data_IF_384143738781
#
_entry.id   IF_384143738781
#
_cell.length_a   1.000
_cell.length_b   1.000
_cell.length_c   1.000
_cell.angle_alpha   90.00
_cell.angle_beta   90.00
_cell.angle_gamma   90.00
#
_symmetry.space_group_name_H-M   'P 1'
#
loop_
_entity.id
_entity.type
_entity.pdbx_description
1 polymer ?
#
# COMPACT_ATOMS: atom_id res chain seq x y z
N UNK A 1 -8.61 -28.16 8.40
CA UNK A 1 -7.56 -27.19 6.86
C UNK A 1 -6.52 -27.28 6.84
N UNK A 2 -5.69 -28.06 5.54
CA UNK A 2 -4.39 -27.65 5.19
C UNK A 2 -4.08 -25.84 5.58
N UNK A 3 -2.87 -25.64 6.13
CA UNK A 3 -2.41 -24.34 6.00
C UNK A 3 -2.20 -23.92 4.49
N UNK A 4 -2.57 -22.59 4.45
CA UNK A 4 -2.31 -22.31 2.92
C UNK A 4 -1.12 -21.88 3.11
N UNK A 5 -0.27 -22.18 2.33
CA UNK A 5 1.13 -21.50 1.89
C UNK A 5 1.19 -19.56 1.27
N UNK A 6 2.29 -19.08 1.52
CA UNK A 6 2.32 -17.94 1.60
C UNK A 6 1.87 -17.90 -0.10
N UNK A 7 2.61 -18.58 -1.05
CA UNK A 7 2.70 -18.43 -2.64
C UNK A 7 1.04 -18.60 -2.93
N UNK A 8 0.17 -19.66 -2.47
CA UNK A 8 -1.02 -19.74 -2.36
C UNK A 8 -2.19 -18.71 -2.43
N UNK A 9 -1.61 -17.91 -1.37
CA UNK A 9 -2.34 -16.75 -0.91
C UNK A 9 -2.05 -15.67 -1.56
N UNK A 10 -0.61 -15.31 -2.09
CA UNK A 10 -0.14 -13.84 -3.34
C UNK A 10 -1.34 -14.42 -4.38
N UNK A 11 -1.21 -15.93 -5.09
CA UNK A 11 -1.81 -16.04 -6.04
C UNK A 11 -3.21 -15.81 -5.99
N UNK A 12 -4.04 -16.01 -4.99
CA UNK A 12 -5.55 -15.47 -4.48
C UNK A 12 -5.28 -14.16 -4.50
N UNK A 13 -4.90 -13.23 -3.82
CA UNK A 13 -4.59 -11.77 -3.45
C UNK A 13 -4.47 -10.87 -5.16
N UNK A 14 -3.16 -11.59 -5.77
CA UNK A 14 -3.06 -11.42 -7.09
C UNK A 14 -4.30 -11.02 -8.08
N UNK A 15 -5.58 -12.29 -7.87
CA UNK A 15 -6.44 -12.12 -8.76
C UNK A 15 -7.88 -11.91 -8.48
N UNK A 16 -7.49 -11.37 -7.01
CA UNK A 16 -8.89 -10.60 -6.82
C UNK A 16 -8.27 -9.14 -6.88
N UNK A 17 -6.98 -8.73 -7.03
CA UNK A 17 -6.86 -7.43 -7.75
C UNK A 17 -6.79 -7.47 -9.41
N UNK A 18 -6.50 -8.47 -9.42
CA UNK A 18 -7.41 -8.34 -11.27
C UNK A 18 -8.66 -8.54 -11.53
N UNK A 19 -9.32 -8.88 -10.65
CA UNK A 19 -10.97 -8.85 -11.44
C UNK A 19 -11.46 -7.69 -10.78
N UNK A 20 -10.94 -6.90 -9.96
CA UNK A 20 -11.54 -5.44 -9.57
C UNK A 20 -10.67 -4.24 -10.06
N UNK A 21 -9.44 -4.47 -10.78
CA UNK A 21 -8.62 -3.84 -11.16
C UNK A 21 -9.17 -1.72 -11.87
N UNK A 22 -10.45 -2.24 -12.33
CA UNK A 22 -11.15 -0.61 -12.94
C UNK A 22 -12.29 -0.55 -12.37
N UNK A 23 -12.63 -1.21 -10.93
CA UNK A 23 -13.98 -0.84 -10.35
C UNK A 23 -13.99 0.27 -9.43
N UNK A 24 -12.33 0.78 -8.81
CA UNK A 24 -12.08 1.97 -8.43
C UNK A 24 -11.21 3.13 -9.11
N UNK A 25 -11.93 4.30 -8.91
CA UNK A 25 -11.13 5.17 -9.11
C UNK A 25 -9.75 5.74 -8.48
N UNK A 26 -8.63 4.87 -8.80
CA UNK A 26 -7.05 5.08 -7.90
C UNK A 26 -6.37 6.79 -7.94
N UNK A 27 -6.79 6.97 -8.66
CA UNK A 27 -6.40 8.90 -9.26
C UNK A 27 -6.76 9.71 -7.85
N UNK A 28 -8.30 9.28 -7.73
CA UNK A 28 -9.32 10.16 -6.87
C UNK A 28 -8.66 9.72 -5.47
N UNK A 29 -8.50 8.63 -5.25
CA UNK A 29 -7.91 7.66 -3.54
C UNK A 29 -6.58 8.72 -3.85
N UNK A 30 -5.85 8.87 -4.69
CA UNK A 30 -4.19 9.11 -4.57
C UNK A 30 -4.71 10.52 -4.21
N UNK A 31 -5.49 11.34 -4.55
CA UNK A 31 -5.28 12.65 -4.67
C UNK A 31 -6.00 13.17 -3.14
N UNK A 32 -7.10 11.58 -2.69
CA UNK A 32 -7.04 12.54 -1.09
C UNK A 32 -6.17 12.17 -0.23
N UNK A 33 -5.17 10.60 -0.21
CA UNK A 33 -4.14 10.61 0.17
C UNK A 33 -3.53 11.81 0.13
N UNK A 34 -3.07 12.15 -1.09
CA UNK A 34 -2.02 13.32 -1.05
C UNK A 34 -2.07 14.77 0.10
N UNK A 35 -3.59 14.40 0.49
CA UNK A 35 -4.20 16.01 1.40
C UNK A 35 -3.23 15.32 2.41
N UNK A 36 -2.33 14.72 2.97
CA UNK A 36 -1.59 14.25 3.93
C UNK A 36 -0.15 14.91 3.75
N UNK A 37 0.32 15.87 2.88
CA UNK A 37 0.94 16.43 2.86
C UNK A 37 1.20 17.68 3.59
N UNK A 38 0.19 17.94 4.63
CA UNK A 38 0.63 18.53 5.73
C UNK A 38 1.33 18.25 6.62
N UNK A 39 2.00 16.83 6.47
CA UNK A 39 2.47 16.24 7.86
C UNK A 39 3.73 16.01 6.83
N UNK A 40 4.47 16.73 6.24
CA UNK A 40 5.51 16.16 5.23
C UNK A 40 6.62 16.38 5.86
N UNK A 41 6.64 16.99 6.65
CA UNK A 41 8.23 17.60 7.66
C UNK A 41 8.17 16.38 8.66
N UNK A 42 7.00 15.62 9.32
CA UNK A 42 6.74 14.64 10.36
C UNK A 42 6.96 13.40 9.29
N UNK A 43 6.97 13.31 8.14
CA UNK A 43 7.14 12.16 7.32
C UNK A 43 8.84 12.00 6.52
N UNK A 44 9.15 12.91 6.76
CA UNK A 44 10.33 13.47 5.91
C UNK A 44 11.04 13.33 7.76
N UNK A 45 10.84 13.44 8.46
CA UNK A 45 11.60 12.95 9.99
C UNK A 45 11.68 11.83 10.32
N UNK A 46 10.26 10.91 10.12
CA UNK A 46 10.69 9.62 9.88
C UNK A 46 11.21 9.00 9.65
N UNK A 47 11.10 9.32 8.06
CA UNK A 47 12.20 8.48 7.04
C UNK A 47 13.50 8.48 7.27
N UNK A 48 14.22 9.90 7.74
CA UNK A 48 15.15 10.24 8.11
C UNK A 48 16.35 9.56 9.45
N UNK A 49 14.73 9.27 10.33
CA UNK A 49 14.98 8.33 11.37
C UNK A 49 15.53 7.08 11.02
N UNK A 50 14.43 6.53 10.42
CA UNK A 50 14.48 5.27 9.14
C UNK A 50 16.00 4.30 8.59
N UNK A 51 16.36 5.73 7.93
CA UNK A 51 17.27 5.49 6.90
C UNK A 51 18.57 5.74 7.80
N UNK A 52 18.92 6.15 8.87
CA UNK A 52 19.67 6.37 9.40
C UNK A 52 20.54 4.83 10.31
N UNK A 53 19.42 4.14 11.05
CA UNK A 53 19.06 2.70 11.33
C UNK A 53 19.43 1.74 10.55
N UNK A 54 19.59 1.46 9.47
CA UNK A 54 19.98 0.39 8.36
C UNK A 54 21.26 0.69 8.14
#
# INVERSE_FOLDING_TARGET
MTPLSEQEMNAHLAEESRKYQNEFNTNVAMAEIYKVKRYRTQLLYIKKLLTRQL
#
